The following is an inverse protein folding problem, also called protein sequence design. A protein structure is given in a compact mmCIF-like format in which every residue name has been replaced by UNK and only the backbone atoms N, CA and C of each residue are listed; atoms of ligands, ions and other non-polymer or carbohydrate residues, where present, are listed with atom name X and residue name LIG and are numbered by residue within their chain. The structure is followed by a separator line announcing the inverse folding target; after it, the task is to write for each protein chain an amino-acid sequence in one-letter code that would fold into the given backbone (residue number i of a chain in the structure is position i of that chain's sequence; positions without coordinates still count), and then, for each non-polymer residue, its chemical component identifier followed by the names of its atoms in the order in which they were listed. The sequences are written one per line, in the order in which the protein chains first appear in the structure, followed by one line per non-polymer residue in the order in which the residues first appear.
data_IF_472291586703
#
_entry.id   IF_472291586703
#
_cell.length_a   1.000
_cell.length_b   1.000
_cell.length_c   1.000
_cell.angle_alpha   90.00
_cell.angle_beta   90.00
_cell.angle_gamma   90.00
#
_symmetry.space_group_name_H-M   'P 1'
#
loop_
_entity.id
_entity.type
_entity.pdbx_description
1 polymer ?
#
# COMPACT_ATOMS: atom_id res chain seq x y z
N UNK A 1 4.98 3.42 14.55
CA UNK A 1 4.05 4.45 15.01
C UNK A 1 3.15 3.88 16.46
N UNK A 2 3.01 3.04 15.86
CA UNK A 2 2.44 2.10 17.91
C UNK A 2 3.37 2.24 18.80
N UNK A 3 4.64 1.61 18.51
CA UNK A 3 5.53 2.30 19.38
C UNK A 3 5.51 3.28 20.00
N UNK A 4 6.07 4.31 19.64
CA UNK A 4 5.70 5.90 19.77
C UNK A 4 5.03 6.05 20.40
N UNK A 5 3.54 5.83 19.88
CA UNK A 5 2.06 6.19 20.76
C UNK A 5 1.60 5.81 21.54
N UNK A 6 2.45 4.60 22.26
CA UNK A 6 1.83 3.50 23.66
C UNK A 6 3.31 4.28 24.92
N UNK A 7 4.43 4.34 24.05
CA UNK A 7 5.42 4.55 25.21
C UNK A 7 6.20 6.01 25.45
N UNK A 8 6.14 7.11 23.82
CA UNK A 8 6.41 8.39 24.00
C UNK A 8 5.94 9.02 22.96
N UNK A 9 4.44 9.36 23.99
CA UNK A 9 2.96 10.34 23.42
C UNK A 9 3.79 11.50 22.94
N UNK A 10 4.26 12.45 24.10
CA UNK A 10 4.65 13.28 23.73
C UNK A 10 5.89 13.48 23.22
N UNK A 11 6.44 12.94 22.03
CA UNK A 11 7.50 12.62 21.22
C UNK A 11 6.76 13.03 18.94
N UNK A 12 5.49 12.48 19.53
CA UNK A 12 4.32 12.35 18.29
C UNK A 12 5.02 13.66 17.70
N UNK A 13 4.83 15.11 18.25
CA UNK A 13 4.79 15.98 16.96
C UNK A 13 6.12 16.03 16.43
N UNK A 14 7.28 15.35 17.07
CA UNK A 14 8.60 15.29 16.00
C UNK A 14 8.68 14.12 14.82
N UNK A 15 7.36 13.47 14.78
CA UNK A 15 7.34 12.16 13.86
C UNK A 15 6.89 12.92 11.92
N UNK A 16 7.70 12.67 11.01
CA UNK A 16 7.08 13.06 10.08
C UNK A 16 5.40 12.93 9.44
N UNK A 17 5.41 13.75 9.30
CA UNK A 17 3.63 13.98 8.35
C UNK A 17 3.35 13.19 7.49
N UNK A 18 3.95 12.80 6.70
CA UNK A 18 4.33 12.14 5.70
C UNK A 18 3.74 10.70 6.41
N UNK A 19 2.73 9.95 5.09
CA UNK A 19 1.68 8.94 5.12
C UNK A 19 3.20 8.01 4.94
N UNK A 20 2.70 6.45 4.86
CA UNK A 20 4.02 5.70 4.61
C UNK A 20 3.69 5.53 3.03
N UNK A 21 4.52 4.59 2.02
CA UNK A 21 4.90 4.64 1.06
C UNK A 21 3.72 4.08 0.27
N UNK A 22 3.01 3.06 1.41
CA UNK A 22 1.63 2.23 0.57
C UNK A 22 0.45 3.26 1.12
N UNK A 23 0.36 3.83 2.14
CA UNK A 23 -0.51 5.39 2.44
C UNK A 23 -1.09 6.28 1.33
N UNK A 24 0.49 6.02 0.71
CA UNK A 24 0.74 7.06 -0.21
C UNK A 24 0.00 6.88 -1.53
N UNK A 25 0.79 5.72 -2.05
CA UNK A 25 0.46 4.72 -3.31
C UNK A 25 -1.48 4.49 -3.13
N UNK A 26 -1.62 4.27 -2.02
CA UNK A 26 -3.27 3.95 -1.96
C UNK A 26 -4.14 5.14 -2.21
N UNK A 27 -3.99 6.50 -1.79
CA UNK A 27 -4.37 7.76 -2.20
C UNK A 27 -4.20 7.92 -3.09
N UNK A 28 -3.09 7.88 -3.95
CA UNK A 28 -3.12 8.63 -5.04
C UNK A 28 -3.61 7.46 -6.56
N UNK A 29 -3.89 6.28 -6.23
CA UNK A 29 -4.69 5.36 -6.93
C UNK A 29 -5.58 5.88 -6.69
N UNK A 30 -6.17 6.20 -5.78
CA UNK A 30 -8.18 6.28 -5.87
C UNK A 30 -8.34 7.79 -5.73
N UNK A 31 -7.32 8.53 -5.32
CA UNK A 31 -7.68 9.89 -5.90
C UNK A 31 -7.34 10.54 -7.25
N UNK A 32 -6.30 10.40 -7.55
CA UNK A 32 -5.91 10.46 -9.12
C UNK A 32 -6.13 9.74 -10.46
N UNK A 33 -5.71 8.73 -9.84
CA UNK A 33 -5.49 7.76 -11.04
C UNK A 33 -6.98 7.55 -11.41
N UNK A 34 -7.93 7.14 -10.44
CA UNK A 34 -9.39 6.35 -10.76
C UNK A 34 -10.36 7.59 -11.59
N UNK A 35 -10.01 9.17 -10.37
CA UNK A 35 -11.14 9.77 -10.75
C UNK A 35 -10.08 10.71 -12.41
N UNK A 36 -8.80 10.70 -12.55
CA UNK A 36 -8.40 11.82 -13.43
C UNK A 36 -8.02 11.39 -14.70
N UNK A 37 -7.20 9.75 -14.56
CA UNK A 37 -6.77 8.80 -15.37
C UNK A 37 -7.64 8.05 -16.22
N UNK A 38 -8.25 7.36 -15.17
CA UNK A 38 -9.01 6.44 -15.75
C UNK A 38 -10.73 6.42 -15.82
N UNK A 39 -10.95 7.70 -15.23
CA UNK A 39 -12.72 8.17 -15.52
C UNK A 39 -13.26 7.26 -14.31
N UNK A 40 -12.75 6.43 -13.33
CA UNK A 40 -14.13 5.54 -12.86
C UNK A 40 -14.29 5.73 -11.06
N UNK A 41 -15.36 5.63 -10.58
CA UNK A 41 -15.71 5.91 -9.10
C UNK A 41 -14.81 5.12 -8.16
N UNK A 42 -13.67 6.02 -7.70
CA UNK A 42 -12.96 5.53 -6.76
C UNK A 42 -13.61 3.81 -5.62
N UNK A 43 -14.85 4.21 -5.64
CA UNK A 43 -15.65 3.41 -4.78
C UNK A 43 -15.39 1.94 -5.51
N UNK A 44 -15.70 1.60 -6.65
CA UNK A 44 -15.23 0.37 -7.79
C UNK A 44 -13.78 -0.16 -7.85
N UNK A 45 -12.74 0.49 -7.06
CA UNK A 45 -11.12 0.80 -7.07
C UNK A 45 -10.88 -0.24 -5.74
N UNK A 46 -10.83 -1.67 -5.72
CA UNK A 46 -9.97 -2.13 -4.83
C UNK A 46 -8.62 -2.05 -5.26
N UNK A 47 -7.72 -1.77 -4.12
CA UNK A 47 -6.58 -1.64 -3.68
C UNK A 47 -6.07 -2.98 -2.55
N UNK A 48 -5.21 -3.44 -3.49
CA UNK A 48 -4.51 -4.33 -2.72
C UNK A 48 -3.25 -4.22 -2.61
N UNK A 49 -2.60 -4.46 -1.14
CA UNK A 49 -1.09 -3.76 -1.44
C UNK A 49 -0.48 -5.57 -0.90
N UNK A 50 0.68 -5.72 -1.19
CA UNK A 50 1.60 -7.02 -0.93
C UNK A 50 2.70 -6.29 -0.11
N UNK A 51 2.61 -6.94 1.36
CA UNK A 51 3.70 -6.26 2.58
C UNK A 51 4.52 -7.90 3.28
N UNK A 52 6.01 -7.15 3.60
CA UNK A 52 6.38 -8.29 4.24
C UNK A 52 5.87 -8.00 5.61
N UNK A 53 5.26 -7.11 5.97
CA UNK A 53 4.69 -6.42 7.42
C UNK A 53 3.64 -7.01 7.66
N UNK A 54 3.35 -7.36 8.94
CA UNK A 54 2.07 -7.67 9.59
C UNK A 54 0.78 -6.04 10.10
N UNK A 55 2.11 -5.31 10.55
CA UNK A 55 1.53 -4.18 10.86
C UNK A 55 0.60 -3.19 10.20
N UNK A 56 1.47 -3.66 8.95
CA UNK A 56 0.45 -2.76 7.37
C UNK A 56 -1.12 -3.16 7.22
N UNK A 57 -1.93 -3.91 7.98
CA UNK A 57 -2.84 -4.72 8.04
C UNK A 57 -3.60 -3.68 8.77
N UNK A 58 -3.29 -3.18 9.77
CA UNK A 58 -3.74 -2.21 10.85
C UNK A 58 -3.32 -0.98 10.80
N UNK A 59 -2.52 -0.72 9.67
CA UNK A 59 -2.00 0.89 9.16
C UNK A 59 -2.99 1.33 8.20
N UNK A 60 -3.26 0.37 7.33
CA UNK A 60 -4.83 1.04 6.58
C UNK A 60 -5.47 1.03 6.67
N UNK A 61 -6.16 0.83 8.00
CA UNK A 61 -7.46 1.30 8.66
C UNK A 61 -7.43 2.12 9.87
N UNK A 62 -6.34 3.15 9.70
CA UNK A 62 -6.45 3.87 10.75
C UNK A 62 -7.13 5.17 9.76
N UNK A 63 -7.57 6.05 10.85
CA UNK A 63 -8.21 6.89 9.96
C UNK A 63 -7.92 8.32 9.65
N UNK A 64 -6.43 8.69 10.04
CA UNK A 64 -6.06 9.21 9.20
C UNK A 64 -5.04 9.43 7.82
N UNK A 65 -5.53 7.67 7.37
CA UNK A 65 -4.89 7.28 6.26
C UNK A 65 -6.25 6.62 5.06
N UNK A 66 -7.54 7.27 5.75
CA UNK A 66 -8.97 7.64 5.40
C UNK A 66 -8.36 8.30 3.76
N UNK A 67 -9.16 8.32 2.35
CA UNK A 67 -10.00 9.48 1.58
C UNK A 67 -10.71 10.09 2.80
N UNK A 68 -10.64 11.79 1.70
CA UNK A 68 -11.39 12.65 2.66
C UNK A 68 -13.26 12.32 1.93
N UNK A 69 -13.22 11.47 1.20
CA UNK A 69 -14.64 10.84 0.97
C UNK A 69 -14.53 9.56 2.10
N UNK A 70 -14.08 9.48 3.27
CA UNK A 70 -14.26 8.62 3.52
C UNK A 70 -13.91 6.93 3.87
N UNK A 71 -13.61 6.60 2.28
CA UNK A 71 -13.19 5.38 2.09
C UNK A 71 -11.65 4.95 2.54
N UNK A 72 -11.33 3.34 2.67
CA UNK A 72 -9.96 3.19 3.00
C UNK A 72 -9.19 3.49 1.08
N UNK A 73 -8.00 4.42 1.47
CA UNK A 73 -7.27 4.26 0.32
C UNK A 73 -6.50 3.16 0.01
N UNK A 74 -6.50 2.02 0.98
CA UNK A 74 -6.26 0.59 0.62
C UNK A 74 -7.40 -0.22 1.37
N UNK A 75 -7.70 -1.22 0.43
CA UNK A 75 -8.59 -2.28 1.31
C UNK A 75 -8.18 -3.50 1.52
N UNK A 76 -7.34 -3.95 1.03
CA UNK A 76 -6.75 -5.20 1.53
C UNK A 76 -4.94 -5.25 2.06
N UNK A 77 -4.48 -6.09 2.90
CA UNK A 77 -3.09 -5.85 2.80
C UNK A 77 -2.88 -7.73 3.03
N UNK A 78 -2.35 -7.92 2.00
CA UNK A 78 -1.70 -9.22 2.17
C UNK A 78 -0.10 -9.77 2.58
N UNK A 79 0.07 -10.61 3.18
CA UNK A 79 1.51 -10.90 3.59
C UNK A 79 2.56 -11.37 2.46
N UNK A 80 3.88 -11.48 2.27
CA UNK A 80 4.70 -12.22 1.07
C UNK A 80 3.96 -13.80 1.66
N UNK A 81 3.51 -14.43 2.58
CA UNK A 81 3.19 -15.75 2.79
C UNK A 81 1.81 -15.71 2.60
N UNK A 82 1.10 -15.23 2.74
CA UNK A 82 -0.44 -14.90 2.34
C UNK A 82 -0.35 -15.10 0.48
N UNK A 83 0.58 -13.90 -0.16
CA UNK A 83 0.42 -14.49 -1.44
C UNK A 83 1.17 -15.59 -1.78
N UNK A 84 2.27 -16.15 -1.36
CA UNK A 84 2.83 -17.45 -1.56
C UNK A 84 1.85 -18.97 -1.11
N UNK A 85 1.10 -18.66 -0.49
CA UNK A 85 -0.26 -19.83 -0.07
C UNK A 85 -1.15 -19.92 -1.30
N UNK A 86 -1.35 -18.60 -1.90
CA UNK A 86 -2.53 -17.76 -2.99
C UNK A 86 -2.10 -18.45 -4.36
N UNK A 87 -0.80 -18.63 -4.53
CA UNK A 87 -0.17 -19.03 -5.67
C UNK A 87 0.06 -20.86 -5.49
N UNK A 88 0.38 -20.92 -4.77
CA UNK A 88 0.25 -22.36 -4.51
C UNK A 88 -1.05 -23.21 -4.59
N UNK A 89 -2.35 -22.71 -4.06
CA UNK A 89 -3.42 -23.48 -3.73
C UNK A 89 -4.46 -22.62 -5.35
N UNK A 90 -3.64 -22.04 -6.33
CA UNK A 90 -4.01 -21.64 -7.90
C UNK A 90 -2.82 -22.48 -8.43
N UNK A 91 -2.18 -23.27 -8.27
CA UNK A 91 -1.21 -24.26 -9.17
C UNK A 91 -0.21 -23.24 -9.53
N UNK A 92 -0.49 -22.10 -9.46
CA UNK A 92 0.85 -20.86 -10.51
C UNK A 92 2.33 -21.27 -9.47
N UNK A 93 3.53 -21.24 -10.54
CA UNK A 93 5.02 -21.28 -9.83
C UNK A 93 5.48 -19.68 -10.68
N UNK A 94 5.80 -18.96 -9.66
CA UNK A 94 6.38 -17.64 -10.12
C UNK A 94 7.65 -18.02 -10.58
N UNK A 95 8.36 -18.98 -10.13
CA UNK A 95 9.71 -19.10 -10.99
C UNK A 95 9.53 -19.03 -12.18
N UNK A 96 8.42 -19.96 -13.00
CA UNK A 96 8.15 -20.15 -14.48
C UNK A 96 7.71 -19.46 -15.03
N UNK A 97 7.04 -18.44 -15.14
CA UNK A 97 6.53 -17.52 -15.58
C UNK A 97 7.48 -16.42 -16.01
N UNK A 98 7.29 -15.69 -17.08
CA UNK A 98 8.25 -15.12 -17.81
C UNK A 98 8.26 -13.65 -17.23
N UNK A 99 9.24 -12.68 -17.28
CA UNK A 99 8.98 -11.05 -16.89
C UNK A 99 8.07 -10.61 -17.47
N UNK A 100 7.68 -9.76 -16.63
CA UNK A 100 6.56 -8.92 -17.92
C UNK A 100 6.60 -7.25 -17.00
N UNK A 101 6.12 -6.47 -17.71
CA UNK A 101 6.59 -4.74 -17.04
C UNK A 101 5.10 -4.83 -16.48
N UNK A 102 5.56 -3.70 -15.28
CA UNK A 102 4.88 -3.28 -14.04
C UNK A 102 3.36 -1.96 -14.84
N UNK A 103 2.44 -2.02 -14.26
CA UNK A 103 1.50 -0.99 -15.25
C UNK A 103 1.92 0.31 -14.19
N UNK A 104 1.67 1.20 -15.78
CA UNK A 104 2.64 2.57 -15.72
C UNK A 104 1.31 2.85 -15.10
N UNK A 105 1.07 3.36 -13.68
CA UNK A 105 -0.18 3.91 -12.88
C UNK A 105 0.29 5.48 -12.77
N UNK A 106 1.31 6.00 -12.43
CA UNK A 106 1.79 7.42 -12.11
C UNK A 106 3.33 7.71 -12.61
N UNK A 107 3.92 7.00 -13.96
CA UNK A 107 5.28 6.37 -13.61
C UNK A 107 6.53 6.11 -12.66
N UNK A 108 7.19 5.46 -13.46
CA UNK A 108 8.30 4.87 -12.58
C UNK A 108 8.93 5.37 -11.35
N UNK A 109 8.62 4.46 -9.95
CA UNK A 109 9.53 4.93 -8.97
C UNK A 109 11.12 4.64 -9.78
N UNK A 110 11.75 5.91 -8.62
CA UNK A 110 13.05 6.37 -8.52
C UNK A 110 13.80 5.20 -8.00
N UNK A 111 15.06 5.05 -8.25
CA UNK A 111 15.90 4.32 -7.32
C UNK A 111 15.92 4.66 -5.78
N UNK A 112 15.14 5.35 -5.07
CA UNK A 112 15.52 5.28 -3.81
C UNK A 112 13.80 4.91 -3.43
N UNK A 113 12.68 4.95 -4.05
CA UNK A 113 11.51 3.86 -3.44
C UNK A 113 11.72 2.81 -3.70
N UNK A 114 12.82 2.16 -4.38
CA UNK A 114 13.41 0.49 -4.74
C UNK A 114 14.18 0.15 -3.93
N UNK A 115 15.09 0.98 -2.99
CA UNK A 115 15.90 0.09 -1.87
C UNK A 115 14.71 0.46 -0.18
N UNK A 116 13.89 0.83 -0.77
CA UNK A 116 13.50 1.86 1.13
C UNK A 116 13.27 0.30 1.79
N UNK A 117 13.29 -0.97 1.34
CA UNK A 117 13.29 -2.14 2.59
C UNK A 117 14.43 -2.77 2.78
N UNK A 118 15.25 -2.20 2.09
CA UNK A 118 16.71 -2.99 2.86
C UNK A 118 17.35 -1.97 3.96
N UNK A 119 17.10 -2.57 5.23
CA UNK A 119 17.74 -1.61 6.78
C UNK A 119 17.76 -2.77 7.96
#
# INVERSE_FOLDING_TARGET
ILFMEKNYPDMLNHLSTCKSPQGMLGALIKGYWAKNVKKIDPKDVVSVSIMPCTAKKEEKDRITLKSDEGYNNVDYVLTTRELAKMFKQSNIDPSKLPPTQFDNVMSEGTGAAVIFGVT
#
